data_IF_807505404915
#
_entry.id   IF_807505404915
#
_cell.length_a   1.000
_cell.length_b   1.000
_cell.length_c   1.000
_cell.angle_alpha   90.00
_cell.angle_beta   90.00
_cell.angle_gamma   90.00
#
_symmetry.space_group_name_H-M   'P 1'
#
loop_
_entity.id
_entity.type
_entity.pdbx_description
1 polymer ?
#
# COMPACT_ATOMS: atom_id res chain seq x y z
N UNK A 1 -3.34 -14.19 -25.71
CA UNK A 1 -2.62 -14.54 -24.16
C UNK A 1 -3.40 -14.16 -23.02
N UNK A 2 -3.62 -15.33 -22.08
CA UNK A 2 -4.36 -15.95 -21.03
C UNK A 2 -4.20 -14.93 -19.89
N UNK A 3 -5.92 -14.21 -19.69
CA UNK A 3 -5.97 -13.07 -18.66
C UNK A 3 -6.10 -14.28 -17.03
N UNK A 4 -6.96 -15.24 -17.43
CA UNK A 4 -6.72 -16.27 -16.37
C UNK A 4 -6.06 -15.91 -15.18
N UNK A 5 -4.14 -15.84 -15.50
CA UNK A 5 -2.99 -15.81 -14.86
C UNK A 5 -2.85 -14.59 -13.78
N UNK A 6 -3.39 -13.69 -14.33
CA UNK A 6 -3.65 -12.21 -13.56
C UNK A 6 -4.88 -12.30 -12.46
N UNK A 7 -5.67 -13.12 -12.39
CA UNK A 7 -6.81 -12.99 -11.96
C UNK A 7 -6.10 -12.73 -10.03
N UNK A 8 -5.39 -13.97 -9.63
CA UNK A 8 -4.81 -13.82 -8.21
C UNK A 8 -4.20 -12.87 -8.25
N UNK A 9 -3.57 -11.91 -8.71
CA UNK A 9 -3.15 -10.42 -8.91
C UNK A 9 -4.24 -9.35 -8.49
N UNK A 10 -5.38 -9.48 -8.99
CA UNK A 10 -6.25 -8.69 -9.55
C UNK A 10 -6.91 -8.49 -7.94
N UNK A 11 -7.43 -9.73 -7.52
CA UNK A 11 -7.89 -10.16 -6.10
C UNK A 11 -7.53 -9.92 -4.89
N UNK A 12 -5.84 -9.67 -4.44
CA UNK A 12 -4.84 -9.35 -4.09
C UNK A 12 -5.16 -7.72 -3.96
N UNK A 13 -5.06 -7.02 -4.95
CA UNK A 13 -4.87 -6.11 -5.04
C UNK A 13 -6.01 -4.92 -4.76
N UNK A 14 -7.26 -5.83 -4.77
CA UNK A 14 -8.17 -5.49 -4.41
C UNK A 14 -8.51 -5.46 -2.78
N UNK A 15 -8.23 -6.71 -2.20
CA UNK A 15 -8.07 -6.43 -0.62
C UNK A 15 -7.05 -5.45 -0.10
N UNK A 16 -5.88 -5.51 -0.92
CA UNK A 16 -5.39 -3.87 -1.01
C UNK A 16 -6.30 -2.93 -1.04
N UNK A 17 -6.62 -2.85 -1.70
CA UNK A 17 -7.85 -1.46 -1.95
C UNK A 17 -8.66 -1.32 -0.45
N UNK A 18 -8.90 -2.20 -0.36
CA UNK A 18 -9.81 -2.38 1.44
C UNK A 18 -9.08 -2.02 2.07
N UNK A 19 -7.83 -2.25 2.38
CA UNK A 19 -7.38 -2.01 3.53
C UNK A 19 -6.61 -1.42 3.53
N UNK A 20 -5.94 -0.60 2.46
CA UNK A 20 -5.44 1.51 2.78
C UNK A 20 -6.98 1.98 2.55
N UNK A 21 -8.36 1.56 2.27
CA UNK A 21 -9.76 2.23 2.52
C UNK A 21 -9.62 2.01 4.58
N UNK A 22 -9.37 1.28 4.92
CA UNK A 22 -9.39 1.23 6.05
C UNK A 22 -8.63 1.82 7.37
N UNK A 23 -7.59 1.95 6.40
CA UNK A 23 -6.13 2.35 6.94
C UNK A 23 -6.44 4.04 7.17
N UNK A 24 -7.08 4.58 5.68
CA UNK A 24 -7.25 6.05 5.79
C UNK A 24 -8.35 6.49 6.49
N UNK A 25 -9.46 5.57 7.02
CA UNK A 25 -10.11 5.69 7.72
C UNK A 25 -9.27 6.11 9.19
N UNK A 26 -8.73 4.82 9.46
CA UNK A 26 -7.95 5.01 11.09
C UNK A 26 -6.81 6.33 11.26
N UNK A 27 -6.65 6.36 10.10
CA UNK A 27 -5.49 7.89 10.07
C UNK A 27 -6.27 9.38 10.27
N UNK A 28 -7.61 9.16 9.40
CA UNK A 28 -8.59 10.67 9.47
C UNK A 28 -9.36 10.51 10.88
N UNK A 29 -9.43 9.35 11.58
CA UNK A 29 -11.06 9.25 12.89
C UNK A 29 -10.22 9.32 13.55
N UNK A 30 -8.76 8.24 14.22
CA UNK A 30 -8.92 7.65 15.46
C UNK A 30 -7.52 8.11 15.61
N UNK A 31 -6.32 7.67 15.22
CA UNK A 31 -5.30 8.25 15.36
C UNK A 31 -4.78 10.13 15.43
N UNK A 32 -5.40 10.51 14.75
CA UNK A 32 -5.57 12.26 14.38
C UNK A 32 -6.31 12.94 15.25
N UNK A 33 -7.21 12.45 16.23
CA UNK A 33 -8.00 12.56 17.13
C UNK A 33 -7.82 12.61 18.81
N UNK A 34 -7.44 13.85 19.12
CA UNK A 34 -6.94 13.78 20.45
C UNK A 34 -5.64 13.64 21.22
N UNK A 35 -4.81 13.89 20.39
CA UNK A 35 -3.25 14.65 20.73
C UNK A 35 -3.69 15.91 21.22
N UNK A 36 -2.58 15.92 22.50
CA UNK A 36 -2.28 17.48 22.88
C UNK A 36 -1.66 18.11 22.08
N UNK A 37 -1.63 19.49 21.84
CA UNK A 37 -0.57 20.66 20.98
C UNK A 37 0.87 20.55 21.24
N UNK A 38 1.25 20.36 22.61
CA UNK A 38 2.37 20.27 22.67
C UNK A 38 2.90 18.85 23.04
N UNK A 39 2.52 17.81 22.71
CA UNK A 39 3.24 16.84 22.48
C UNK A 39 2.67 15.16 21.82
N UNK A 40 2.32 15.59 20.58
CA UNK A 40 1.89 14.48 19.68
C UNK A 40 3.20 13.86 19.04
N UNK A 41 3.19 12.72 18.68
CA UNK A 41 3.70 11.70 18.10
C UNK A 41 3.59 11.87 16.56
N UNK A 42 2.64 12.29 16.07
CA UNK A 42 2.05 13.07 14.92
C UNK A 42 0.66 14.04 14.81
N UNK A 43 1.19 14.97 14.30
CA UNK A 43 0.20 16.23 14.15
C UNK A 43 -1.54 15.37 13.88
N UNK A 44 -1.97 15.86 13.96
CA UNK A 44 -3.30 15.53 13.37
C UNK A 44 -3.53 16.34 12.04
N UNK A 45 -2.78 17.10 11.57
CA UNK A 45 -2.54 17.81 10.08
C UNK A 45 -1.54 16.41 8.83
N UNK A 46 -0.97 15.93 9.78
CA UNK A 46 -0.37 14.69 9.12
C UNK A 46 -1.37 13.71 8.97
N UNK A 47 -2.24 13.52 10.38
CA UNK A 47 -2.95 12.61 10.06
C UNK A 47 -3.61 12.26 8.95
N UNK A 48 -4.41 13.69 8.94
CA UNK A 48 -5.68 13.67 7.72
C UNK A 48 -4.88 13.75 6.27
N UNK A 49 -3.96 14.10 6.40
CA UNK A 49 -2.69 13.88 5.21
C UNK A 49 -2.10 13.02 4.39
N UNK A 50 -2.19 12.01 5.80
CA UNK A 50 -1.58 10.68 5.26
C UNK A 50 -2.74 9.51 5.22
N UNK A 51 -3.69 9.90 5.56
CA UNK A 51 -5.22 9.36 5.31
C UNK A 51 -5.99 9.55 3.99
N UNK A 52 -5.86 10.86 3.39
CA UNK A 52 -6.18 11.02 2.29
C UNK A 52 -5.32 10.37 0.64
N UNK A 53 -4.08 9.88 1.24
CA UNK A 53 -3.23 9.47 0.32
C UNK A 53 -3.53 7.67 0.33
N UNK A 54 -3.75 7.37 1.69
CA UNK A 54 -4.52 6.09 1.63
C UNK A 54 -5.98 5.62 0.70
N UNK A 55 -6.47 6.92 0.99
CA UNK A 55 -7.50 6.71 -0.06
C UNK A 55 -7.30 6.81 -1.36
N UNK A 56 -6.69 7.77 -1.65
CA UNK A 56 -6.32 7.48 -3.03
C UNK A 56 -5.29 6.33 -3.51
N UNK A 57 -4.62 5.95 -2.81
CA UNK A 57 -3.91 4.42 -3.15
C UNK A 57 -4.89 3.54 -3.29
N UNK A 58 -6.00 3.38 -2.39
CA UNK A 58 -6.97 2.17 -2.66
C UNK A 58 -7.84 2.41 -3.37
N UNK A 59 -8.12 3.84 -4.37
CA UNK A 59 -8.91 3.96 -5.57
C UNK A 59 -8.05 3.46 -6.80
N UNK A 60 -6.76 3.24 -6.81
CA UNK A 60 -6.17 3.49 -7.71
C UNK A 60 -5.62 1.68 -7.82
N UNK A 61 -5.73 1.12 -6.38
CA UNK A 61 -5.77 -0.25 -6.21
C UNK A 61 -7.37 -1.15 -7.00
N UNK A 62 -8.75 -0.14 -6.64
CA UNK A 62 -9.76 -1.02 -7.20
C UNK A 62 -9.56 -0.58 -8.74
N UNK A 63 -9.22 -0.06 -8.70
CA UNK A 63 -9.15 0.60 -10.84
C UNK A 63 -8.19 -0.16 -11.63
N UNK A 64 -7.28 -0.58 -10.95
CA UNK A 64 -6.24 -1.44 -11.25
C UNK A 64 -6.53 -2.63 -11.18
N UNK A 65 -7.00 -3.26 -10.35
CA UNK A 65 -7.78 -4.38 -10.08
C UNK A 65 -8.76 -5.09 -11.34
N UNK A 66 -9.80 -3.98 -11.94
CA UNK A 66 -10.64 -4.31 -13.17
C UNK A 66 -9.56 -4.60 -14.36
N UNK A 67 -8.60 -3.82 -14.28
CA UNK A 67 -7.04 -4.13 -15.55
C UNK A 67 -5.98 -4.07 -15.16
N UNK A 68 -5.39 -5.08 -14.84
CA UNK A 68 -4.36 -5.11 -14.15
C UNK A 68 -3.15 -4.78 -15.38
N UNK A 69 -3.44 -5.39 -16.36
CA UNK A 69 -2.40 -4.97 -17.47
C UNK A 69 -2.36 -3.95 -18.20
N UNK A 70 -3.87 -3.34 -18.63
CA UNK A 70 -3.59 -1.78 -18.64
C UNK A 70 -3.11 -0.70 -17.63
N UNK A 71 -3.06 -0.79 -16.24
CA UNK A 71 -2.93 -0.14 -15.04
C UNK A 71 -1.20 -0.53 -14.57
N UNK A 72 -0.79 -1.50 -15.35
CA UNK A 72 0.58 -2.14 -14.65
C UNK A 72 1.63 -0.82 -13.98
N UNK A 73 1.87 -0.05 -14.60
CA UNK A 73 2.27 1.12 -14.21
C UNK A 73 2.08 1.65 -12.67
N UNK A 74 0.71 1.66 -12.60
CA UNK A 74 -0.15 1.87 -11.49
C UNK A 74 0.46 0.78 -10.28
N UNK A 75 0.23 -0.66 -10.38
CA UNK A 75 0.68 -1.97 -9.92
C UNK A 75 2.19 -2.01 -9.19
N UNK A 76 3.34 -1.55 -10.39
CA UNK A 76 4.39 -1.51 -10.04
C UNK A 76 4.90 -0.34 -8.95
N UNK A 77 4.43 0.71 -9.30
CA UNK A 77 4.42 2.02 -8.52
C UNK A 77 3.77 2.13 -7.10
N UNK A 78 2.52 1.08 -6.96
CA UNK A 78 1.98 0.88 -5.76
C UNK A 78 3.03 -0.29 -4.77
N UNK A 79 3.51 -1.28 -5.65
CA UNK A 79 4.56 -2.61 -4.94
C UNK A 79 5.45 -2.14 -4.66
N UNK A 80 6.11 -0.67 -5.11
CA UNK A 80 7.41 -0.34 -4.79
C UNK A 80 7.65 0.82 -3.63
N UNK A 81 6.20 1.41 -4.04
CA UNK A 81 5.98 2.54 -2.76
C UNK A 81 6.04 1.81 -1.43
N UNK A 82 4.66 0.74 -1.09
CA UNK A 82 4.50 -0.12 -0.01
C UNK A 82 5.53 -0.73 0.52
N UNK A 83 6.71 -1.20 -0.36
CA UNK A 83 7.88 -1.89 -0.33
C UNK A 83 8.68 -0.76 0.51
N UNK A 84 9.00 0.57 -0.15
CA UNK A 84 9.88 1.73 0.81
C UNK A 84 9.57 2.02 2.33
N UNK A 85 8.03 2.00 1.95
CA UNK A 85 7.33 2.54 3.36
C UNK A 85 7.47 1.08 3.99
N UNK A 86 7.07 0.15 4.53
CA UNK A 86 7.36 -1.17 5.03
C UNK A 86 8.74 -0.85 5.35
N UNK A 87 10.11 -0.75 4.95
CA UNK A 87 11.40 -0.56 5.42
C UNK A 87 11.40 0.66 5.97
N UNK A 88 11.46 1.59 5.62
CA UNK A 88 10.80 2.76 6.15
C UNK A 88 10.54 2.61 7.97
N UNK A 89 9.22 1.56 8.16
CA UNK A 89 8.16 1.44 9.16
C UNK A 89 9.24 0.62 9.97
N UNK A 90 9.95 -0.46 9.57
CA UNK A 90 11.10 -1.07 10.30
C UNK A 90 11.92 -0.60 10.65
N UNK A 91 12.22 0.10 10.19
CA UNK A 91 13.76 0.62 10.42
C UNK A 91 13.19 2.17 11.56
N UNK A 92 12.57 2.87 11.40
CA UNK A 92 12.30 3.62 12.50
C UNK A 92 11.51 2.70 13.79
N UNK A 93 10.61 1.54 13.23
CA UNK A 93 11.03 0.93 14.88
C UNK A 93 11.65 0.70 15.89
N UNK A 94 13.02 -0.05 14.90
CA UNK A 94 14.25 -0.41 15.34
C UNK A 94 14.90 0.60 15.91
N UNK A 95 15.27 1.56 15.56
CA UNK A 95 16.17 2.74 15.82
C UNK A 95 15.29 3.58 16.91
N UNK A 96 14.53 4.01 16.24
CA UNK A 96 13.55 5.40 16.92
C UNK A 96 12.93 4.72 18.59
N UNK A 97 13.91 5.09 19.24
CA UNK A 97 13.23 5.14 20.83
C UNK A 97 12.11 5.40 21.04
N UNK A 98 11.05 4.73 21.53
CA UNK A 98 9.90 5.12 22.03
C UNK A 98 8.76 5.02 20.67
N UNK A 99 9.40 4.67 19.54
CA UNK A 99 8.33 4.45 18.13
C UNK A 99 7.38 3.68 18.94
N UNK A 100 5.60 3.66 18.67
CA UNK A 100 4.63 2.91 18.82
C UNK A 100 4.77 1.59 18.12
N UNK A 101 4.60 0.62 19.09
CA UNK A 101 4.93 -0.92 18.71
C UNK A 101 3.20 -1.34 18.36
N UNK A 102 2.36 -0.39 18.21
CA UNK A 102 0.82 -0.35 17.59
C UNK A 102 1.10 -0.45 16.01
N UNK A 103 2.33 -0.42 15.50
CA UNK A 103 2.33 -0.25 14.21
C UNK A 103 2.77 -1.72 13.27
N UNK A 104 3.32 -2.51 14.30
CA UNK A 104 3.77 -3.09 14.25
C UNK A 104 2.61 -4.10 13.10
N UNK A 105 1.90 -3.89 13.89
CA UNK A 105 0.49 -4.85 13.01
C UNK A 105 0.31 -4.37 11.18
N UNK A 106 0.36 -3.38 11.13
CA UNK A 106 0.29 -2.73 9.48
C UNK A 106 1.76 -3.28 9.08
N UNK A 107 2.69 -2.72 9.50
CA UNK A 107 3.72 -3.44 8.90
C UNK A 107 3.42 -4.84 8.38
N UNK A 108 3.03 -5.69 9.21
CA UNK A 108 2.99 -7.24 9.21
C UNK A 108 1.72 -6.96 7.96
N UNK A 109 0.68 -6.68 7.96
CA UNK A 109 -0.65 -6.55 7.05
C UNK A 109 0.63 -6.42 5.34
N UNK A 110 0.83 -5.14 5.57
CA UNK A 110 1.35 -4.61 3.98
C UNK A 110 2.40 -5.36 3.65
N UNK A 111 3.38 -6.03 4.34
CA UNK A 111 4.50 -7.39 3.97
C UNK A 111 3.69 -8.04 3.27
N UNK A 112 2.78 -8.53 3.88
CA UNK A 112 2.31 -9.69 3.02
C UNK A 112 1.60 -9.37 1.82
N UNK A 113 1.03 -8.24 2.20
CA UNK A 113 0.58 -7.87 0.84
C UNK A 113 1.78 -7.66 -0.40
N UNK A 114 2.24 -7.26 0.10
CA UNK A 114 3.74 -6.86 -0.85
C UNK A 114 3.98 -7.90 -1.57
N UNK A 115 4.21 -9.10 -0.62
CA UNK A 115 4.98 -10.40 -1.00
C UNK A 115 3.79 -10.51 -1.67
N UNK A 116 2.77 -11.52 -1.74
CA UNK A 116 1.77 -11.63 -2.28
C UNK A 116 1.44 -10.79 -3.71
N UNK A 117 1.65 -9.43 -3.84
CA UNK A 117 1.71 -8.73 -5.32
C UNK A 117 2.89 -9.37 -5.79
N UNK A 118 3.72 -9.27 -6.05
CA UNK A 118 5.23 -10.12 -6.32
C UNK A 118 5.01 -10.99 -7.04
N UNK A 119 4.93 -12.23 -6.25
CA UNK A 119 4.37 -13.87 -6.12
C UNK A 119 3.41 -13.77 -7.49
N UNK A 120 2.25 -12.71 -7.30
CA UNK A 120 0.94 -13.16 -8.46
C UNK A 120 2.03 -12.15 -9.97
N UNK A 121 2.57 -11.24 -9.52
CA UNK A 121 2.73 -10.80 -10.81
C UNK A 121 3.65 -11.15 -11.86
N UNK A 122 4.68 -11.64 -10.50
CA UNK A 122 5.66 -12.46 -11.45
C UNK A 122 5.30 -14.03 -12.10
N UNK A 123 4.12 -14.70 -11.59
CA UNK A 123 3.36 -15.82 -12.19
C UNK A 123 2.61 -15.55 -12.85
N UNK A 124 2.03 -14.10 -13.01
CA UNK A 124 0.91 -13.48 -14.00
C UNK A 124 1.64 -13.39 -15.23
N UNK A 125 3.05 -13.06 -15.16
CA UNK A 125 3.65 -12.82 -16.24
C UNK A 125 4.16 -11.24 -16.60
N UNK A 126 3.70 -10.58 -15.18
CA UNK A 126 4.04 -9.41 -15.11
C UNK A 126 5.70 -9.13 -14.58
N UNK A 127 6.84 -9.01 -15.79
CA UNK A 127 7.86 -9.42 -15.25
C UNK A 127 8.30 -7.76 -14.80
N UNK A 128 9.23 -7.15 -14.07
CA UNK A 128 9.57 -6.11 -13.49
C UNK A 128 9.91 -5.42 -14.55
N UNK A 129 10.32 -5.55 -15.61
CA UNK A 129 10.03 -4.26 -16.73
C UNK A 129 8.74 -4.13 -17.34
N UNK A 130 7.81 -5.15 -17.42
CA UNK A 130 6.85 -4.84 -17.84
C UNK A 130 6.41 -3.92 -16.69
N UNK A 131 6.31 -4.13 -15.86
CA UNK A 131 5.89 -3.26 -14.33
C UNK A 131 6.05 -1.48 -14.64
N UNK A 132 6.92 -1.04 -14.77
CA UNK A 132 7.78 -0.02 -15.10
C UNK A 132 8.08 0.54 -16.60
N UNK A 133 7.84 -0.34 -17.55
CA UNK A 133 8.26 -0.21 -18.74
C UNK A 133 6.80 -0.75 -19.84
N UNK A 134 5.64 -0.98 -19.21
CA UNK A 134 4.74 -1.20 -20.26
C UNK A 134 4.74 -1.29 -21.80
N UNK A 135 4.70 -2.35 -22.25
CA UNK A 135 4.78 -2.55 -24.15
C UNK A 135 3.57 -1.59 -24.57
N UNK A 136 4.14 -0.13 -24.97
CA UNK A 136 2.66 0.87 -25.80
C UNK A 136 2.23 -0.25 -26.93
N UNK A 137 2.06 -1.10 -26.63
CA UNK A 137 0.50 -1.75 -28.42
C UNK A 137 -0.23 -1.22 -28.91
#
# INVERSE_FOLDING_TARGET
MNTDKLKPLSAVFALGGVWDTIAGILYIFAIGSGRNIDNPPMDPFYAIFLGSFFLCFAYLQFMSALNIRRYALNVGCLITGRAFYILLLYSYMVFVPGFPDTFWFTGIIDGLLTISYIIFALRGGLGVRNLFLPEVK
#
